data_IF_798605164429
#
_entry.id   IF_798605164429
#
_cell.length_a   1.000
_cell.length_b   1.000
_cell.length_c   1.000
_cell.angle_alpha   90.00
_cell.angle_beta   90.00
_cell.angle_gamma   90.00
#
_symmetry.space_group_name_H-M   'P 1'
#
loop_
_entity.id
_entity.type
_entity.pdbx_description
1 polymer ?
#
# COMPACT_ATOMS: atom_id res chain seq x y z
N UNK A 1 22.04 -6.70 11.13
CA UNK A 1 23.18 -7.62 10.15
C UNK A 1 22.27 -8.00 8.66
N UNK A 2 20.83 -8.55 8.67
CA UNK A 2 20.55 -8.86 7.53
C UNK A 2 19.37 -7.92 6.94
N UNK A 3 19.36 -6.82 7.56
CA UNK A 3 18.81 -5.24 6.90
C UNK A 3 20.08 -5.03 5.94
N UNK A 4 21.49 -5.48 6.69
CA UNK A 4 22.36 -4.76 5.59
C UNK A 4 23.31 -5.73 4.53
N UNK A 5 22.70 -6.63 4.75
CA UNK A 5 22.80 -7.57 3.91
C UNK A 5 21.68 -8.72 3.37
N UNK A 6 20.55 -7.52 2.46
CA UNK A 6 19.72 -7.74 1.89
C UNK A 6 18.16 -7.78 2.41
N UNK A 7 18.64 -8.47 4.08
CA UNK A 7 17.31 -9.09 4.90
C UNK A 7 16.16 -7.99 5.01
N UNK A 8 16.26 -6.88 4.49
CA UNK A 8 15.27 -5.93 4.95
C UNK A 8 14.32 -6.23 3.42
N UNK A 9 14.81 -6.65 2.68
CA UNK A 9 13.80 -7.14 1.69
C UNK A 9 13.17 -8.23 1.82
N UNK A 10 12.97 -9.20 2.77
CA UNK A 10 12.54 -10.15 2.83
C UNK A 10 11.32 -10.04 4.32
N UNK A 11 10.01 -10.00 3.26
CA UNK A 11 8.94 -9.35 4.53
C UNK A 11 8.97 -10.31 6.03
N UNK A 12 8.67 -11.98 6.07
CA UNK A 12 9.49 -12.28 7.13
C UNK A 12 10.09 -11.94 7.96
N UNK A 13 11.79 -11.23 7.28
CA UNK A 13 12.23 -10.55 8.53
C UNK A 13 12.01 -9.24 9.35
N UNK A 14 11.56 -8.64 8.72
CA UNK A 14 10.55 -7.43 8.67
C UNK A 14 9.46 -7.77 9.78
N UNK A 15 8.58 -8.68 9.28
CA UNK A 15 7.30 -8.85 10.72
C UNK A 15 7.90 -9.62 11.65
N UNK A 16 9.24 -10.41 11.64
CA UNK A 16 9.57 -10.65 13.08
C UNK A 16 9.99 -9.91 13.94
N UNK A 17 10.79 -9.14 13.35
CA UNK A 17 11.05 -7.62 14.20
C UNK A 17 10.00 -6.91 14.91
N UNK A 18 9.13 -6.58 13.65
CA UNK A 18 7.51 -5.98 14.50
C UNK A 18 7.00 -6.94 15.63
N UNK A 19 6.64 -8.00 15.25
CA UNK A 19 6.41 -8.88 16.34
C UNK A 19 7.09 -8.76 17.53
N UNK A 20 8.18 -9.09 17.85
CA UNK A 20 8.92 -8.78 18.85
C UNK A 20 8.76 -7.03 19.48
N UNK A 21 8.85 -6.34 18.46
CA UNK A 21 8.84 -4.96 19.20
C UNK A 21 7.42 -4.85 19.37
N UNK A 22 6.72 -4.64 19.16
CA UNK A 22 4.99 -4.67 19.39
C UNK A 22 4.80 -5.48 20.66
N UNK A 23 5.36 -6.96 21.02
CA UNK A 23 5.44 -7.80 21.56
C UNK A 23 6.05 -7.08 23.21
N UNK A 24 7.07 -6.26 23.18
CA UNK A 24 7.93 -5.82 24.28
C UNK A 24 7.31 -4.44 24.51
N UNK A 25 6.75 -3.47 23.63
CA UNK A 25 5.51 -2.46 24.03
C UNK A 25 4.47 -3.13 24.94
N UNK A 26 3.10 -4.21 24.06
CA UNK A 26 2.57 -4.71 24.86
C UNK A 26 3.09 -5.09 26.30
N UNK A 27 3.93 -5.69 26.74
CA UNK A 27 4.46 -5.78 27.61
C UNK A 27 4.88 -4.68 28.77
N UNK A 28 5.12 -3.53 28.16
CA UNK A 28 5.85 -2.35 28.82
C UNK A 28 4.02 -1.66 29.46
N UNK A 29 3.62 -1.42 28.49
CA UNK A 29 2.58 -0.54 28.19
C UNK A 29 1.33 -1.58 29.42
N UNK A 30 1.41 -3.21 29.37
CA UNK A 30 0.15 -3.77 30.68
C UNK A 30 1.35 -3.85 32.09
N UNK A 31 1.99 -3.27 32.08
CA UNK A 31 2.76 -3.00 33.27
C UNK A 31 2.33 -1.72 34.31
N UNK A 32 2.38 -1.09 32.98
CA UNK A 32 1.62 0.51 33.27
C UNK A 32 0.57 1.09 33.39
N UNK A 33 -0.43 0.20 32.69
CA UNK A 33 -1.62 0.50 32.67
C UNK A 33 -2.85 -0.38 33.03
N UNK A 34 -1.82 -1.65 33.21
CA UNK A 34 -2.75 -2.90 34.03
C UNK A 34 -3.74 -3.19 32.64
N UNK A 35 -5.14 -3.59 32.95
CA UNK A 35 -5.93 -4.53 32.06
C UNK A 35 -7.23 -3.24 32.27
N UNK A 36 -7.20 -1.86 31.61
CA UNK A 36 -8.14 -1.40 31.39
C UNK A 36 -7.62 -0.80 29.96
N UNK A 37 -8.73 -0.54 29.29
CA UNK A 37 -8.89 -0.18 28.08
C UNK A 37 -7.99 1.44 28.29
N UNK A 38 -7.27 1.40 27.40
CA UNK A 38 -6.90 3.17 26.96
C UNK A 38 -6.40 3.55 26.16
N UNK A 39 -5.82 4.79 25.94
CA UNK A 39 -5.71 5.82 24.50
C UNK A 39 -5.18 6.56 24.80
N UNK A 40 -3.94 6.87 23.65
CA UNK A 40 -2.61 8.15 24.52
C UNK A 40 -2.66 8.80 22.82
N UNK A 41 -2.05 9.85 22.54
CA UNK A 41 -1.25 10.32 21.56
C UNK A 41 -0.47 11.18 21.85
N UNK A 42 0.65 11.80 20.82
CA UNK A 42 1.72 12.40 21.05
C UNK A 42 2.07 13.07 19.54
N UNK A 43 2.57 13.74 19.31
CA UNK A 43 3.43 14.51 18.32
C UNK A 43 5.00 14.16 19.05
N UNK A 44 5.38 13.72 18.05
CA UNK A 44 6.82 13.67 18.12
C UNK A 44 7.84 13.54 16.59
N UNK A 45 9.23 14.05 16.69
CA UNK A 45 9.73 13.95 15.19
C UNK A 45 10.60 12.36 15.17
N UNK A 46 9.90 11.66 15.28
CA UNK A 46 9.91 9.70 15.05
C UNK A 46 10.90 9.38 14.15
N UNK A 47 11.16 9.77 12.81
CA UNK A 47 11.75 9.21 11.75
C UNK A 47 13.27 10.18 12.02
N UNK A 48 13.01 11.23 12.73
CA UNK A 48 14.28 12.47 13.10
C UNK A 48 14.67 13.21 11.48
N UNK A 49 13.89 13.43 10.91
CA UNK A 49 13.92 14.37 9.70
C UNK A 49 13.34 16.16 10.28
N UNK A 50 13.13 16.29 11.43
CA UNK A 50 12.82 17.55 11.94
C UNK A 50 11.37 17.97 11.91
N UNK A 51 10.10 16.99 11.67
CA UNK A 51 9.25 17.55 11.20
C UNK A 51 8.25 16.43 12.18
N UNK A 52 6.86 16.48 12.98
CA UNK A 52 6.58 15.79 14.24
C UNK A 52 5.41 14.77 13.20
N UNK A 53 5.82 13.93 13.31
CA UNK A 53 4.56 12.62 13.67
C UNK A 53 3.75 12.75 14.42
N UNK A 54 2.27 12.35 14.09
CA UNK A 54 1.28 11.84 14.59
C UNK A 54 0.98 10.54 15.50
N UNK A 55 1.39 9.77 16.73
CA UNK A 55 1.36 8.32 17.10
C UNK A 55 0.73 8.46 18.20
N UNK A 56 -0.55 8.01 17.93
CA UNK A 56 -1.87 7.43 18.55
C UNK A 56 -1.75 6.05 18.82
N UNK A 57 -1.69 5.58 19.93
CA UNK A 57 -1.60 4.07 20.84
C UNK A 57 -2.83 3.46 21.54
N UNK A 58 -3.40 2.58 21.73
CA UNK A 58 -3.96 1.79 22.60
C UNK A 58 -3.71 0.09 22.79
N UNK A 59 -4.72 0.26 23.75
CA UNK A 59 -4.61 -1.36 24.05
C UNK A 59 -4.70 -2.63 22.53
N UNK A 60 -5.78 -2.05 21.88
CA UNK A 60 -5.88 -2.93 20.67
C UNK A 60 -4.58 -2.47 19.59
N UNK A 61 -4.46 -1.35 19.22
CA UNK A 61 -3.34 -1.13 17.91
C UNK A 61 -3.35 0.42 18.16
N UNK A 62 -1.91 0.46 17.56
CA UNK A 62 -1.29 1.62 16.84
C UNK A 62 -1.19 2.34 16.07
N UNK A 63 -1.26 3.65 15.82
CA UNK A 63 -1.75 4.28 14.33
C UNK A 63 -0.45 5.02 14.34
N UNK A 64 0.86 5.25 13.30
CA UNK A 64 1.70 6.05 13.26
C UNK A 64 1.40 7.21 11.90
N UNK A 65 1.29 8.24 12.04
CA UNK A 65 0.38 8.80 11.33
C UNK A 65 1.76 10.24 10.49
N UNK A 66 1.67 10.21 9.91
CA UNK A 66 2.76 11.17 8.72
C UNK A 66 1.99 12.86 8.21
N UNK A 67 1.55 14.04 9.22
CA UNK A 67 0.65 14.83 8.32
C UNK A 67 1.33 15.32 7.80
N UNK A 68 2.78 15.45 7.55
CA UNK A 68 3.57 16.43 6.82
C UNK A 68 3.56 15.56 5.40
N UNK A 69 3.27 14.67 4.78
CA UNK A 69 3.47 13.87 3.93
C UNK A 69 2.09 12.90 3.56
N UNK A 70 1.29 13.59 2.97
CA UNK A 70 -0.07 13.46 2.78
C UNK A 70 -1.37 13.14 3.85
N UNK A 71 -0.96 13.02 4.84
CA UNK A 71 -1.52 12.89 5.59
C UNK A 71 -1.93 11.42 5.97
N UNK A 72 -0.89 10.55 5.83
CA UNK A 72 -1.02 9.22 5.43
C UNK A 72 -0.01 8.11 6.61
N UNK A 73 -1.19 7.10 6.32
CA UNK A 73 -0.70 6.71 7.82
C UNK A 73 0.15 5.19 7.43
N UNK A 74 1.84 5.10 7.89
CA UNK A 74 2.87 4.58 7.90
C UNK A 74 3.16 3.62 8.57
N UNK A 75 2.60 3.27 9.66
CA UNK A 75 2.75 2.11 10.37
C UNK A 75 1.35 1.68 11.23
N UNK A 76 0.92 0.89 11.16
CA UNK A 76 -0.58 0.30 11.77
C UNK A 76 -0.36 -1.30 12.43
N UNK A 77 0.00 -0.88 13.77
CA UNK A 77 0.13 -2.06 14.76
C UNK A 77 -1.30 -3.14 15.37
N UNK A 78 -1.26 -3.73 14.75
CA UNK A 78 -2.37 -5.14 15.65
C UNK A 78 -1.71 -5.48 16.66
N UNK A 79 -1.89 -5.15 17.88
CA UNK A 79 -1.27 -5.30 19.12
C UNK A 79 -1.27 -7.01 19.99
N UNK A 80 -3.08 -7.64 19.30
CA UNK A 80 -3.61 -8.95 19.59
C UNK A 80 -2.56 -10.07 18.37
N UNK A 81 -2.42 -9.52 16.96
CA UNK A 81 -1.47 -10.57 16.87
C UNK A 81 0.00 -10.58 16.22
N UNK A 82 0.67 -9.08 17.59
CA UNK A 82 1.55 -8.58 17.11
C UNK A 82 2.36 -8.33 15.94
N UNK A 83 1.34 -8.12 14.69
CA UNK A 83 1.75 -7.87 13.69
C UNK A 83 1.51 -6.18 13.10
N UNK A 84 2.28 -5.83 12.26
CA UNK A 84 2.37 -4.18 11.42
C UNK A 84 1.51 -4.68 10.35
N UNK A 85 0.56 -3.83 9.72
CA UNK A 85 0.10 -4.21 8.40
C UNK A 85 0.48 -3.45 7.23
N UNK A 86 1.59 -2.33 7.72
CA UNK A 86 2.15 -1.44 6.81
C UNK A 86 3.45 -1.53 6.42
N UNK A 87 3.98 -3.03 6.68
CA UNK A 87 5.71 -3.11 6.50
C UNK A 87 5.68 -3.17 4.80
N UNK A 88 5.46 -2.51 4.29
CA UNK A 88 5.38 -2.65 2.58
C UNK A 88 6.37 -1.56 2.14
N UNK A 89 7.81 -2.15 1.54
CA UNK A 89 8.38 -1.27 0.96
C UNK A 89 8.42 -0.86 -0.21
N UNK A 90 9.04 0.60 -0.15
CA UNK A 90 8.68 1.81 -1.91
C UNK A 90 9.89 0.81 -2.60
N UNK A 91 9.57 0.76 -3.86
CA UNK A 91 10.06 -0.07 -4.51
C UNK A 91 11.31 1.29 -5.24
N UNK A 92 12.55 1.14 -5.48
CA UNK A 92 13.41 1.97 -5.34
C UNK A 92 14.33 1.49 -6.60
N UNK A 93 15.27 1.98 -7.53
CA UNK A 93 16.19 1.59 -8.45
C UNK A 93 17.59 1.00 -7.56
N UNK A 94 17.70 0.09 -7.73
CA UNK A 94 18.97 -0.61 -7.27
C UNK A 94 20.26 -0.66 -8.39
N UNK A 95 21.58 -0.92 -8.33
CA UNK A 95 22.75 -0.92 -8.99
C UNK A 95 22.51 -1.91 -9.39
N UNK A 96 21.71 -2.93 -9.05
CA UNK A 96 21.74 -4.49 -9.75
C UNK A 96 20.92 -4.47 -11.15
N UNK A 97 20.21 -3.86 -11.24
CA UNK A 97 19.13 -3.60 -11.88
C UNK A 97 19.00 -3.40 -13.38
N UNK A 98 19.95 -2.41 -13.75
CA UNK A 98 21.01 -2.19 -15.28
C UNK A 98 21.51 -3.68 -15.11
N UNK A 99 21.95 -4.19 -14.43
CA UNK A 99 22.58 -6.13 -15.02
C UNK A 99 21.44 -6.77 -14.88
N UNK A 100 20.46 -6.89 -14.72
CA UNK A 100 19.17 -7.56 -15.34
C UNK A 100 18.35 -7.83 -16.09
N UNK A 101 18.50 -6.23 -16.39
CA UNK A 101 17.45 -5.42 -17.93
C UNK A 101 18.69 -5.77 -18.65
N UNK A 102 19.80 -5.71 -18.48
CA UNK A 102 20.87 -6.26 -19.79
C UNK A 102 20.87 -7.79 -20.25
N UNK A 103 20.46 -8.27 -19.18
CA UNK A 103 20.59 -9.76 -19.16
C UNK A 103 19.27 -10.75 -19.94
N UNK A 104 18.51 -10.00 -19.33
CA UNK A 104 17.34 -10.28 -20.00
C UNK A 104 16.70 -9.94 -21.02
N UNK A 105 17.11 -8.95 -21.59
CA UNK A 105 17.29 -8.65 -23.40
C UNK A 105 17.89 -9.96 -24.11
N UNK A 106 19.81 -9.90 -23.34
CA UNK A 106 20.25 -10.35 -24.46
C UNK A 106 19.55 -12.14 -24.72
N UNK A 107 18.48 -12.95 -22.88
CA UNK A 107 17.73 -13.60 -23.45
C UNK A 107 17.10 -13.72 -24.55
N UNK A 108 15.90 -12.81 -24.33
CA UNK A 108 15.48 -12.60 -25.33
C UNK A 108 15.13 -12.22 -26.97
N UNK A 109 16.49 -11.64 -26.72
CA UNK A 109 17.32 -12.13 -28.52
C UNK A 109 17.60 -12.72 -28.55
N UNK A 110 18.50 -14.10 -27.72
CA UNK A 110 18.96 -15.83 -28.05
C UNK A 110 17.94 -16.30 -28.45
N UNK A 111 16.65 -16.10 -27.86
CA UNK A 111 15.34 -16.87 -28.16
C UNK A 111 14.85 -16.62 -29.47
N UNK A 112 14.85 -15.08 -29.86
CA UNK A 112 13.80 -15.37 -31.02
C UNK A 112 14.90 -15.26 -32.26
N UNK A 113 16.49 -15.56 -32.30
CA UNK A 113 17.39 -16.18 -32.89
C UNK A 113 17.65 -17.39 -33.05
N UNK A 114 17.28 -18.24 -31.48
CA UNK A 114 16.89 -19.38 -31.73
C UNK A 114 15.19 -19.78 -32.85
N UNK A 115 14.63 -19.29 -32.14
CA UNK A 115 13.54 -19.66 -32.80
C UNK A 115 13.42 -19.05 -34.81
N UNK A 116 14.34 -18.44 -35.02
CA UNK A 116 14.54 -17.89 -36.42
C UNK A 116 15.28 -18.84 -36.68
N UNK A 117 16.21 -19.53 -36.48
CA UNK A 117 17.39 -20.39 -36.67
C UNK A 117 16.72 -22.09 -36.75
N UNK A 118 15.75 -22.38 -35.99
CA UNK A 118 15.14 -23.27 -35.70
C UNK A 118 13.85 -23.95 -37.29
N UNK A 119 13.80 -23.22 -37.39
CA UNK A 119 12.75 -23.51 -38.70
C UNK A 119 13.57 -24.08 -39.84
N UNK A 120 15.17 -24.13 -39.69
CA UNK A 120 16.63 -24.98 -40.73
C UNK A 120 17.31 -25.32 -39.94
N UNK A 121 17.40 -26.20 -39.06
CA UNK A 121 18.82 -27.45 -38.69
C UNK A 121 18.80 -27.25 -37.19
N UNK A 122 19.27 -28.69 -36.66
CA UNK A 122 19.52 -28.65 -35.69
C UNK A 122 20.98 -28.53 -35.07
N UNK A 123 21.23 -28.28 -33.93
CA UNK A 123 22.88 -28.07 -33.30
C UNK A 123 23.85 -27.05 -33.40
N UNK A 124 23.52 -26.68 -31.86
CA UNK A 124 25.02 -26.23 -31.05
C UNK A 124 24.38 -25.48 -29.43
N UNK A 125 25.05 -26.51 -28.92
CA UNK A 125 24.97 -26.36 -27.03
C UNK A 125 25.91 -25.74 -26.76
N UNK A 126 26.39 -24.69 -26.88
CA UNK A 126 27.80 -23.81 -26.33
C UNK A 126 27.53 -23.86 -24.65
N UNK A 127 27.86 -24.60 -23.72
CA UNK A 127 27.59 -24.13 -22.27
C UNK A 127 28.38 -22.51 -21.90
N UNK A 128 27.79 -21.81 -21.57
CA UNK A 128 28.22 -20.22 -21.00
C UNK A 128 29.36 -20.81 -20.08
N UNK A 129 29.97 -19.81 -19.72
CA UNK A 129 31.48 -20.32 -18.52
C UNK A 129 30.32 -19.42 -17.75
N UNK A 130 30.72 -20.75 -15.98
CA UNK A 130 30.20 -20.75 -15.31
C UNK A 130 30.54 -19.59 -13.89
N UNK A 131 31.22 -18.69 -14.42
CA UNK A 131 32.10 -17.22 -13.61
C UNK A 131 31.38 -16.38 -14.09
N UNK A 132 30.47 -16.34 -14.94
CA UNK A 132 29.63 -14.24 -15.50
C UNK A 132 28.02 -14.90 -15.59
N UNK A 133 27.50 -15.87 -15.36
CA UNK A 133 26.15 -16.31 -15.92
C UNK A 133 25.22 -15.70 -14.85
N UNK A 134 24.57 -14.70 -15.18
CA UNK A 134 23.78 -13.83 -14.52
C UNK A 134 22.10 -14.90 -14.22
N UNK A 135 22.38 -15.73 -13.45
CA UNK A 135 20.36 -16.10 -12.74
C UNK A 135 19.75 -15.33 -12.35
N UNK A 136 18.59 -16.09 -12.94
CA UNK A 136 17.24 -15.87 -12.72
C UNK A 136 16.51 -16.98 -12.39
N UNK A 137 15.63 -16.66 -10.75
CA UNK A 137 14.56 -17.49 -10.57
C UNK A 137 14.16 -17.95 -11.57
N UNK A 138 13.06 -16.91 -12.19
CA UNK A 138 12.03 -16.56 -12.87
C UNK A 138 12.37 -15.78 -14.32
N UNK A 139 11.54 -16.04 -15.15
CA UNK A 139 12.14 -15.42 -16.26
C UNK A 139 11.29 -13.75 -16.13
N UNK A 140 11.68 -13.06 -17.27
CA UNK A 140 11.27 -11.35 -16.96
C UNK A 140 11.24 -11.01 -15.84
N UNK A 141 11.98 -11.27 -14.77
CA UNK A 141 12.14 -9.90 -13.70
C UNK A 141 11.78 -8.86 -14.31
N UNK A 142 12.82 -8.41 -15.20
CA UNK A 142 12.95 -6.60 -15.44
C UNK A 142 11.86 -6.43 -15.41
N UNK A 143 10.51 -7.06 -15.80
CA UNK A 143 9.14 -6.73 -16.48
C UNK A 143 8.58 -5.79 -15.39
N UNK A 144 8.97 -6.77 -13.73
CA UNK A 144 8.59 -5.95 -12.21
C UNK A 144 9.78 -4.77 -11.33
N UNK A 145 10.29 -4.66 -12.64
CA UNK A 145 11.25 -3.60 -12.19
C UNK A 145 10.59 -2.62 -12.06
N UNK A 146 9.36 -1.91 -11.53
CA UNK A 146 8.56 -0.40 -10.82
C UNK A 146 9.36 -0.31 -10.12
N UNK A 147 9.77 1.49 -10.53
CA UNK A 147 10.22 2.39 -9.06
C UNK A 147 8.66 3.50 -8.60
N UNK A 148 8.66 3.48 -7.68
CA UNK A 148 7.38 4.21 -7.24
C UNK A 148 7.65 5.91 -7.26
N UNK A 149 7.09 6.69 -7.12
CA UNK A 149 7.23 7.92 -7.28
C UNK A 149 6.96 8.74 -5.70
N UNK A 150 6.25 7.80 -5.01
CA UNK A 150 6.22 8.17 -3.58
C UNK A 150 6.17 6.97 -2.73
N UNK A 151 6.05 6.88 -1.39
CA UNK A 151 6.09 5.97 -0.40
C UNK A 151 5.43 5.17 -0.42
N UNK A 152 5.22 3.92 -0.16
CA UNK A 152 4.11 3.02 -0.36
C UNK A 152 3.40 2.81 1.39
N UNK A 153 3.35 3.94 1.69
CA UNK A 153 2.39 4.04 2.67
C UNK A 153 1.15 3.67 2.52
N UNK A 154 -0.23 4.12 3.72
CA UNK A 154 -1.36 3.95 3.94
C UNK A 154 -2.15 4.86 3.68
N UNK A 155 -3.45 5.29 3.32
CA UNK A 155 -4.53 6.56 2.98
C UNK A 155 -3.97 7.67 2.35
N UNK A 156 -3.09 6.72 0.92
CA UNK A 156 -2.70 7.74 0.01
C UNK A 156 -3.92 8.47 -0.91
N UNK A 157 -3.90 9.79 -1.19
CA UNK A 157 -5.59 10.20 -1.93
C UNK A 157 -5.02 11.08 -3.03
N UNK A 158 -5.38 9.99 -3.92
CA UNK A 158 -4.93 10.04 -5.16
C UNK A 158 -6.91 10.65 -6.03
N UNK A 159 -5.72 11.65 -7.23
CA UNK A 159 -7.47 12.45 -8.06
C UNK A 159 -6.90 11.91 -9.62
N UNK A 160 -7.72 10.76 -10.11
CA UNK A 160 -7.60 9.99 -11.13
C UNK A 160 -8.05 10.78 -12.74
N UNK A 161 -7.26 10.48 -13.31
CA UNK A 161 -7.53 11.44 -14.96
C UNK A 161 -8.47 10.02 -15.55
N UNK A 162 -9.68 9.89 -16.45
CA UNK A 162 -10.40 8.94 -16.86
C UNK A 162 -9.51 7.89 -17.62
N UNK A 163 -8.77 8.06 -17.98
CA UNK A 163 -7.41 7.30 -18.48
C UNK A 163 -7.15 6.67 -17.87
N UNK A 164 -6.56 6.98 -16.66
CA UNK A 164 -6.07 5.77 -15.92
C UNK A 164 -6.71 4.65 -15.52
N UNK A 165 -5.77 3.50 -15.52
CA UNK A 165 -6.31 2.15 -15.36
C UNK A 165 -5.27 1.24 -14.43
N UNK A 166 -5.80 0.13 -13.81
CA UNK A 166 -5.04 -0.96 -12.83
C UNK A 166 -3.78 -1.34 -13.84
N UNK A 167 -3.55 -1.28 -14.90
CA UNK A 167 -2.28 -1.62 -15.32
C UNK A 167 -1.12 -0.48 -15.38
N UNK A 168 -1.57 0.76 -15.55
CA UNK A 168 -0.95 1.95 -15.49
C UNK A 168 -0.48 2.63 -14.21
N UNK A 169 -1.49 2.25 -13.65
CA UNK A 169 -1.41 2.54 -11.89
C UNK A 169 -0.48 1.86 -11.28
N UNK A 170 -0.75 0.22 -11.06
CA UNK A 170 0.75 -0.47 -11.06
C UNK A 170 1.65 -0.62 -11.71
N UNK A 171 2.27 -0.10 -12.48
CA UNK A 171 3.13 0.24 -13.20
C UNK A 171 3.76 1.38 -12.88
N UNK A 172 3.34 2.57 -12.09
CA UNK A 172 3.59 3.52 -11.73
C UNK A 172 3.84 4.84 -13.06
N UNK A 173 3.22 4.27 -14.17
CA UNK A 173 3.18 4.86 -15.50
C UNK A 173 1.54 5.92 -15.68
N UNK A 174 1.01 6.76 -14.85
CA UNK A 174 0.22 7.47 -14.91
C UNK A 174 0.41 9.12 -14.42
N UNK A 175 -0.43 9.74 -14.71
CA UNK A 175 -0.78 11.16 -14.64
C UNK A 175 -1.61 11.50 -12.99
N UNK A 176 -0.79 11.67 -11.67
CA UNK A 176 -1.58 12.14 -11.11
C UNK A 176 -2.12 13.81 -11.30
N UNK A 177 -3.89 14.16 -11.08
CA UNK A 177 -3.93 15.09 -11.11
C UNK A 177 -4.77 16.20 -10.22
N UNK A 178 -4.06 15.62 -8.95
CA UNK A 178 -4.11 16.55 -7.32
C UNK A 178 -2.95 15.94 -7.14
N UNK A 179 -2.65 16.93 -5.57
CA UNK A 179 -1.36 17.77 -5.38
C UNK A 179 -1.79 17.19 -3.31
N UNK A 180 -2.01 15.70 -3.86
CA UNK A 180 -2.40 15.45 -1.96
C UNK A 180 -1.82 14.28 -1.93
N UNK A 181 -1.07 13.78 -2.35
CA UNK A 181 0.00 12.80 -1.91
C UNK A 181 0.92 12.92 -0.59
N UNK A 182 1.89 13.93 -1.15
CA UNK A 182 2.80 14.36 -0.28
C UNK A 182 3.11 15.68 0.40
N UNK A 183 1.86 16.18 0.26
CA UNK A 183 1.53 17.46 0.68
C UNK A 183 1.04 17.60 1.77
N UNK A 184 1.23 18.82 2.63
CA UNK A 184 1.04 18.60 4.25
C UNK A 184 -0.26 18.48 4.21
N UNK A 185 -0.96 18.17 5.58
CA UNK A 185 -2.63 18.48 5.96
C UNK A 185 -2.41 19.16 7.31
N UNK A 186 -2.99 19.67 7.56
CA UNK A 186 -3.74 20.33 8.82
C UNK A 186 -4.30 19.92 9.81
N UNK A 187 -3.60 19.40 10.84
CA UNK A 187 -3.90 18.20 11.76
C UNK A 187 -4.47 18.48 13.00
N UNK A 188 -5.72 18.30 13.44
CA UNK A 188 -6.43 18.44 14.91
C UNK A 188 -6.62 17.01 15.82
N UNK A 189 -6.27 16.45 16.59
CA UNK A 189 -6.67 15.68 17.71
C UNK A 189 -7.60 16.06 18.33
N UNK A 190 -8.73 15.11 19.01
CA UNK A 190 -9.62 15.08 19.57
C UNK A 190 -9.79 13.87 20.60
N UNK A 191 -9.20 14.03 22.15
CA UNK A 191 -9.62 12.72 22.59
C UNK A 191 -10.91 13.11 23.40
N UNK A 192 -12.30 12.04 23.60
CA UNK A 192 -13.05 12.05 24.23
C UNK A 192 -13.27 10.39 24.94
N UNK A 193 -14.23 10.26 25.79
CA UNK A 193 -14.25 9.16 26.62
C UNK A 193 -15.18 7.99 25.39
N UNK A 194 -15.38 8.03 24.16
CA UNK A 194 -15.47 6.93 23.22
C UNK A 194 -14.21 6.64 22.06
N UNK A 195 -13.24 7.61 22.42
CA UNK A 195 -11.99 7.22 21.55
C UNK A 195 -11.14 8.94 21.23
N UNK A 196 -10.35 8.43 20.32
CA UNK A 196 -9.52 9.38 19.60
C UNK A 196 -10.22 9.87 18.25
N UNK A 197 -10.15 10.86 17.51
CA UNK A 197 -10.53 11.45 16.62
C UNK A 197 -9.44 12.45 16.07
N UNK A 198 -9.20 12.03 14.76
CA UNK A 198 -7.74 13.16 13.99
C UNK A 198 -8.53 13.02 12.71
N UNK A 199 -8.41 14.95 12.42
CA UNK A 199 -8.95 15.25 11.10
C UNK A 199 -7.99 16.05 10.53
N UNK A 200 -7.56 15.83 9.10
CA UNK A 200 -6.54 15.87 8.39
C UNK A 200 -7.27 16.57 7.63
N UNK A 201 -6.69 18.05 7.32
CA UNK A 201 -7.58 18.85 6.54
C UNK A 201 -6.56 19.76 5.12
N UNK A 202 -6.81 19.12 4.14
CA UNK A 202 -6.34 20.00 3.13
C UNK A 202 -6.90 20.88 1.96
N UNK A 203 -6.51 22.25 1.83
CA UNK A 203 -7.12 22.54 0.76
C UNK A 203 -5.87 22.31 -0.54
N UNK A 204 -6.21 21.59 -1.52
CA UNK A 204 -5.60 20.90 -2.81
C UNK A 204 -5.51 21.55 -4.09
N UNK A 205 -5.21 21.03 -5.31
CA UNK A 205 -5.55 21.44 -6.26
C UNK A 205 -5.80 20.29 -7.37
N UNK A 206 -6.55 19.93 -7.92
CA UNK A 206 -7.17 18.99 -8.63
C UNK A 206 -7.19 19.50 -10.47
N UNK A 207 -6.41 18.70 -10.98
CA UNK A 207 -6.07 19.14 -12.41
C UNK A 207 -7.83 18.61 -13.04
N UNK A 208 -7.98 19.59 -14.72
CA UNK A 208 -9.57 18.56 -14.85
C UNK A 208 -9.08 18.61 -16.59
N UNK A 209 -9.31 17.58 -17.00
CA UNK A 209 -8.68 17.49 -18.88
C UNK A 209 -9.61 18.45 -19.39
N UNK A 210 -8.82 19.23 -20.45
CA UNK A 210 -9.02 20.23 -21.39
C UNK A 210 -8.97 21.77 -21.00
N UNK A 211 -8.72 21.55 -19.02
CA UNK A 211 -8.79 23.10 -18.61
C UNK A 211 -7.32 23.68 -18.48
N UNK A 212 -7.31 24.73 -18.33
CA UNK A 212 -6.27 25.61 -18.29
C UNK A 212 -5.35 25.38 -17.05
N UNK A 213 -6.58 25.77 -16.30
CA UNK A 213 -6.56 25.66 -14.55
C UNK A 213 -7.00 24.77 -13.62
N UNK A 214 -6.16 24.19 -12.42
CA UNK A 214 -6.66 23.30 -11.80
C UNK A 214 -8.15 23.55 -10.77
N UNK A 215 -8.50 23.31 -10.60
CA UNK A 215 -9.69 23.97 -9.40
C UNK A 215 -8.94 23.65 -7.94
N UNK A 216 -9.52 24.44 -6.80
CA UNK A 216 -9.24 24.42 -5.47
C UNK A 216 -9.99 23.65 -5.19
N UNK A 217 -9.91 22.65 -4.26
CA UNK A 217 -10.40 21.49 -3.89
C UNK A 217 -10.38 21.51 -2.13
N UNK A 218 -10.76 21.42 -1.48
CA UNK A 218 -11.10 20.78 -0.03
C UNK A 218 -11.22 18.99 -0.07
N UNK A 219 -9.93 18.59 0.53
CA UNK A 219 -10.07 17.26 1.31
C UNK A 219 -10.14 17.39 2.95
N UNK A 220 -10.91 16.57 3.30
CA UNK A 220 -10.94 16.12 4.72
C UNK A 220 -10.79 15.07 5.30
N UNK A 221 -9.59 13.81 5.80
CA UNK A 221 -10.02 12.92 6.05
C UNK A 221 -9.94 13.00 7.65
N UNK A 222 -11.04 12.16 8.38
CA UNK A 222 -11.18 11.67 9.82
C UNK A 222 -10.72 10.66 10.10
N UNK A 223 -9.89 9.99 10.83
CA UNK A 223 -9.81 8.83 11.59
C UNK A 223 -10.84 9.21 12.65
N UNK A 224 -11.00 7.48 13.19
CA UNK A 224 -11.32 7.11 14.59
C UNK A 224 -11.14 6.27 14.80
N UNK A 225 -10.98 6.47 16.15
CA UNK A 225 -10.49 4.95 16.73
C UNK A 225 -10.68 4.96 17.90
N UNK A 226 -11.59 3.96 17.61
CA UNK A 226 -12.65 3.36 19.32
C UNK A 226 -12.03 3.13 20.37
N UNK A 227 -12.40 3.42 21.78
CA UNK A 227 -11.57 3.05 22.87
C UNK A 227 -11.96 1.31 23.04
N UNK A 228 -10.90 0.19 23.28
CA UNK A 228 -11.31 -1.36 23.26
C UNK A 228 -11.62 -1.91 22.54
N UNK A 229 -11.69 -1.20 21.13
CA UNK A 229 -12.01 -2.41 19.95
C UNK A 229 -10.67 -2.18 18.63
N UNK A 230 -10.79 -2.80 18.06
CA UNK A 230 -9.78 -3.32 17.22
C UNK A 230 -10.68 -2.50 16.05
N UNK A 231 -10.68 -1.16 15.84
CA UNK A 231 -11.39 -0.70 14.56
C UNK A 231 -10.86 0.48 14.12
N UNK A 232 -10.76 0.59 13.52
CA UNK A 232 -10.37 2.32 12.56
C UNK A 232 -11.49 2.63 11.29
N UNK A 233 -12.37 3.64 11.62
CA UNK A 233 -12.76 4.38 10.65
C UNK A 233 -12.61 5.69 10.11
N UNK A 234 -12.34 5.54 9.12
CA UNK A 234 -12.02 6.40 7.84
C UNK A 234 -12.67 7.17 7.12
N UNK A 235 -12.79 8.97 7.46
CA UNK A 235 -14.34 9.53 6.47
C UNK A 235 -13.35 10.33 5.66
N UNK A 236 -14.00 10.13 4.70
CA UNK A 236 -13.10 11.00 3.55
C UNK A 236 -14.53 12.38 3.22
N UNK A 237 -14.24 14.14 3.70
CA UNK A 237 -15.10 14.97 2.81
C UNK A 237 -14.22 15.84 2.27
N UNK A 238 -14.95 15.49 0.55
CA UNK A 238 -14.41 16.61 -0.50
C UNK A 238 -15.44 17.71 -0.55
N UNK A 239 -14.93 18.91 -0.65
CA UNK A 239 -15.78 20.21 -1.17
C UNK A 239 -14.82 20.49 -2.33
N UNK A 240 -15.82 21.17 -3.36
CA UNK A 240 -14.94 22.01 -4.50
C UNK A 240 -15.52 23.02 -4.52
N UNK A 241 -14.13 24.02 -3.79
CA UNK A 241 -14.32 25.22 -3.60
C UNK A 241 -14.16 26.53 -4.69
N UNK A 242 -13.96 25.83 -5.94
CA UNK A 242 -14.04 25.93 -7.22
C UNK A 242 -15.47 26.53 -8.30
N UNK A 243 -15.17 27.46 -8.99
CA UNK A 243 -16.44 27.93 -9.86
C UNK A 243 -16.85 27.28 -10.65
N UNK A 244 -16.50 26.18 -11.00
CA UNK A 244 -16.76 25.34 -12.14
C UNK A 244 -16.69 24.13 -11.11
N UNK A 245 -17.52 23.21 -12.14
CA UNK A 245 -17.95 21.48 -12.08
C UNK A 245 -15.96 20.85 -12.04
N UNK A 246 -16.19 19.83 -10.75
CA UNK A 246 -15.70 18.77 -11.04
C UNK A 246 -15.99 17.74 -11.24
N UNK A 247 -15.35 16.86 -11.93
CA UNK A 247 -15.64 15.65 -12.43
C UNK A 247 -13.75 15.17 -12.59
N UNK A 248 -13.93 13.61 -11.51
CA UNK A 248 -12.69 13.10 -11.21
C UNK A 248 -12.92 11.92 -11.08
N UNK A 249 -12.03 10.77 -10.54
CA UNK A 249 -11.79 9.62 -9.90
C UNK A 249 -11.46 10.04 -8.89
N UNK A 250 -11.84 9.82 -7.48
CA UNK A 250 -11.09 9.97 -6.27
C UNK A 250 -10.65 8.44 -5.53
N UNK A 251 -9.11 8.38 -4.89
CA UNK A 251 -8.93 7.36 -4.59
C UNK A 251 -8.25 7.00 -3.76
N UNK A 252 -8.62 6.27 -2.16
CA UNK A 252 -7.51 5.61 -1.51
C UNK A 252 -7.20 4.60 -1.62
N UNK A 253 -5.48 4.89 -1.58
CA UNK A 253 -4.53 3.65 -1.63
C UNK A 253 -4.02 3.57 -0.32
N UNK A 254 -4.10 1.64 -0.14
CA UNK A 254 -4.02 0.78 0.90
C UNK A 254 -2.72 0.05 0.88
N UNK A 255 -1.86 0.20 1.29
CA UNK A 255 -0.38 -0.54 0.98
C UNK A 255 -0.35 -1.08 2.50
N UNK A 256 -0.76 -2.89 2.21
CA UNK A 256 -1.26 -3.77 3.36
C UNK A 256 0.04 -5.22 3.24
N UNK A 257 0.68 -5.03 4.04
CA UNK A 257 1.79 -6.44 4.37
C UNK A 257 0.78 -7.42 5.54
N UNK A 258 0.67 -8.53 4.80
CA UNK A 258 -0.03 -9.95 5.48
C UNK A 258 0.77 -10.69 5.13
N UNK A 259 2.10 -10.66 5.16
CA UNK A 259 3.09 -11.84 4.36
C UNK A 259 2.25 -12.42 2.94
N UNK A 260 2.74 -13.35 2.57
CA UNK A 260 2.42 -14.30 1.58
C UNK A 260 2.68 -13.61 0.41
N UNK A 261 2.62 -14.03 -0.93
CA UNK A 261 3.20 -14.14 -1.84
C UNK A 261 3.71 -15.59 -2.51
N UNK A 262 3.52 -16.03 -4.39
CA UNK A 262 3.83 -16.92 -4.79
C UNK A 262 2.30 -18.12 -4.44
N UNK A 263 1.05 -17.18 -4.55
CA UNK A 263 -0.16 -17.90 -4.75
C UNK A 263 -0.47 -18.76 -3.45
N UNK A 264 0.58 -17.95 -1.96
CA UNK A 264 0.14 -18.66 -0.84
C UNK A 264 -1.71 -18.95 -0.24
N UNK A 265 -1.89 -19.60 0.19
CA UNK A 265 -3.39 -19.93 0.09
C UNK A 265 -3.50 -19.59 2.03
N UNK A 266 -2.98 -18.91 2.75
CA UNK A 266 -3.46 -18.61 4.13
C UNK A 266 -3.11 -17.17 3.97
N UNK A 267 -2.88 -16.64 2.81
CA UNK A 267 -2.92 -14.74 2.62
C UNK A 267 -3.86 -14.95 1.77
N UNK A 268 -4.77 -14.23 1.93
CA UNK A 268 -5.79 -13.99 1.08
C UNK A 268 -7.21 -12.87 0.81
N UNK A 269 -7.37 -12.49 0.08
CA UNK A 269 -8.71 -11.86 -0.11
C UNK A 269 -9.88 -12.60 -0.13
N UNK A 270 -11.03 -11.83 0.86
CA UNK A 270 -12.42 -12.95 0.76
C UNK A 270 -13.86 -11.46 0.21
N UNK A 271 -13.93 -11.45 -0.96
CA UNK A 271 -14.60 -10.81 -1.64
C UNK A 271 -16.19 -11.53 -1.69
N UNK A 272 -17.09 -10.59 -1.13
CA UNK A 272 -18.29 -11.51 -1.75
C UNK A 272 -18.43 -11.94 -3.13
N UNK A 273 -18.84 -12.94 -3.63
CA UNK A 273 -19.28 -13.33 -4.91
C UNK A 273 -18.68 -13.52 -5.85
N UNK A 274 -17.17 -13.59 -5.21
CA UNK A 274 -15.70 -13.88 -6.19
C UNK A 274 -15.42 -15.11 -5.88
N UNK A 275 -15.47 -16.15 -7.10
CA UNK A 275 -14.51 -17.36 -6.88
C UNK A 275 -12.96 -17.55 -6.44
N UNK A 276 -12.67 -18.49 -5.56
CA UNK A 276 -11.35 -18.74 -4.94
C UNK A 276 -10.58 -18.86 -5.71
N UNK A 277 -10.47 -18.79 -7.53
CA UNK A 277 -9.08 -18.81 -7.49
C UNK A 277 -8.49 -17.50 -8.46
N UNK A 278 -8.65 -16.35 -7.39
CA UNK A 278 -8.49 -15.26 -7.53
C UNK A 278 -8.25 -14.85 -6.13
N UNK A 279 -8.33 -15.18 -4.78
CA UNK A 279 -8.34 -15.34 -3.61
C UNK A 279 -7.33 -14.58 -2.91
N UNK A 280 -5.96 -14.87 -3.54
CA UNK A 280 -4.48 -14.89 -2.79
C UNK A 280 -4.43 -13.43 -3.02
N UNK A 281 -3.58 -12.99 -1.72
CA UNK A 281 -3.54 -11.79 -0.98
C UNK A 281 -2.16 -11.24 -2.49
N UNK A 282 -1.42 -12.10 -3.08
CA UNK A 282 -0.83 -11.63 -3.96
C UNK A 282 -1.58 -11.11 -5.80
N UNK A 283 -2.74 -11.70 -5.41
CA UNK A 283 -3.64 -11.79 -7.10
C UNK A 283 -3.56 -9.93 -7.23
N UNK A 284 -3.71 -10.15 -8.63
CA UNK A 284 -4.39 -8.75 -9.00
C UNK A 284 -5.51 -8.51 -10.17
N UNK A 285 -6.59 -7.57 -9.53
CA UNK A 285 -7.38 -7.26 -10.47
C UNK A 285 -8.73 -6.21 -9.68
N UNK A 286 -9.51 -5.96 -10.90
CA UNK A 286 -10.34 -4.92 -10.40
C UNK A 286 -11.93 -5.60 -10.59
N UNK A 287 -12.60 -5.33 -9.59
CA UNK A 287 -13.91 -5.37 -8.85
C UNK A 287 -14.82 -3.83 -8.59
N UNK A 288 -15.94 -4.08 -9.50
CA UNK A 288 -16.88 -3.05 -9.35
C UNK A 288 -17.76 -3.11 -8.05
N UNK A 289 -18.52 -2.49 -7.53
CA UNK A 289 -19.36 -2.42 -6.83
C UNK A 289 -19.28 -3.41 -5.17
N UNK A 290 -18.13 -3.05 -4.76
CA UNK A 290 -17.29 -3.35 -3.75
C UNK A 290 -17.89 -2.82 -2.34
N UNK A 291 -18.93 -3.44 -1.47
CA UNK A 291 -18.58 -2.32 0.08
C UNK A 291 -18.87 -3.35 0.91
N UNK A 292 -17.86 -4.54 0.71
CA UNK A 292 -17.64 -5.48 1.93
C UNK A 292 -16.89 -6.53 1.33
N UNK A 293 -15.44 -6.77 2.12
CA UNK A 293 -14.89 -7.12 1.82
C UNK A 293 -13.26 -7.80 2.97
N UNK A 294 -12.69 -8.70 2.96
CA UNK A 294 -11.91 -9.13 4.02
C UNK A 294 -10.57 -9.44 3.21
N UNK A 295 -9.30 -8.80 4.34
CA UNK A 295 -8.27 -9.20 3.79
C UNK A 295 -7.63 -10.00 5.29
N UNK A 296 -6.79 -10.96 4.81
CA UNK A 296 -6.42 -12.03 6.12
C UNK A 296 -5.16 -12.75 5.52
N UNK A 297 -4.78 -13.21 7.04
CA UNK A 297 -3.89 -14.55 7.07
C UNK A 297 -3.69 -15.41 8.16
N UNK A 298 -4.09 -16.49 8.06
CA UNK A 298 -4.81 -17.52 9.07
C UNK A 298 -3.39 -17.83 9.85
N UNK A 299 -1.96 -17.61 8.74
CA UNK A 299 -1.15 -18.18 9.99
C UNK A 299 -0.67 -17.26 10.90
N UNK A 300 -0.60 -15.82 10.29
CA UNK A 300 -0.56 -14.84 11.94
C UNK A 300 -1.49 -14.20 12.09
N UNK A 301 -2.97 -15.04 12.37
CA UNK A 301 -4.06 -14.61 12.92
C UNK A 301 -4.82 -13.61 12.72
N UNK A 302 -4.48 -12.77 11.98
CA UNK A 302 -4.87 -11.66 11.44
C UNK A 302 -6.25 -12.05 10.14
N UNK A 303 -7.04 -11.39 10.27
CA UNK A 303 -8.54 -11.05 9.50
C UNK A 303 -9.08 -9.82 10.09
N UNK A 304 -9.33 -8.54 8.60
CA UNK A 304 -9.31 -7.50 8.78
C UNK A 304 -10.59 -7.44 7.75
N UNK A 305 -12.15 -6.87 8.25
CA UNK A 305 -13.21 -6.26 7.72
C UNK A 305 -12.85 -5.14 7.01
N UNK A 306 -12.79 -4.59 5.66
CA UNK A 306 -13.64 -3.23 5.76
C UNK A 306 -14.81 -3.54 4.79
N UNK A 307 -15.41 -2.32 5.43
CA UNK A 307 -17.31 -1.87 4.86
C UNK A 307 -17.04 -0.79 4.69
N UNK A 308 -17.39 0.00 3.75
CA UNK A 308 -17.95 1.08 2.58
C UNK A 308 -19.33 1.70 2.86
N UNK A 309 -19.57 3.10 2.97
CA UNK A 309 -20.63 3.67 3.07
C UNK A 309 -21.44 3.76 1.32
N UNK A 310 -20.47 3.85 0.66
CA UNK A 310 -20.67 3.85 -0.74
C UNK A 310 -19.85 2.74 -1.36
N UNK A 311 -21.01 2.13 -2.40
CA UNK A 311 -20.27 0.96 -3.06
C UNK A 311 -18.90 1.36 -3.89
N UNK A 312 -17.77 0.63 -4.17
CA UNK A 312 -16.52 1.21 -4.90
C UNK A 312 -16.14 0.03 -5.89
N UNK A 313 -15.17 0.57 -6.54
CA UNK A 313 -14.29 -0.04 -7.35
C UNK A 313 -13.48 -0.23 -6.84
N UNK A 314 -13.00 -2.00 -6.43
CA UNK A 314 -11.51 -2.49 -5.99
C UNK A 314 -10.41 -2.44 -7.07
N UNK A 315 -9.30 -1.80 -7.35
CA UNK A 315 -8.09 -2.35 -7.45
C UNK A 315 -7.45 -2.72 -6.36
N UNK A 316 -6.73 -4.31 -7.30
CA UNK A 316 -5.91 -4.41 -6.07
C UNK A 316 -4.26 -5.29 -6.91
N UNK A 317 -3.57 -5.25 -6.78
CA UNK A 317 -2.22 -5.63 -7.21
C UNK A 317 -0.65 -6.50 -6.13
N UNK A 318 -0.01 -6.99 -6.83
CA UNK A 318 1.26 -7.26 -5.83
C UNK A 318 2.51 -5.89 -5.83
N UNK A 319 2.94 -5.72 -4.67
CA UNK A 319 3.84 -5.13 -4.80
C UNK A 319 4.86 -6.29 -4.57
N UNK A 320 6.04 -6.33 -5.39
CA UNK A 320 7.14 -6.75 -5.72
C UNK A 320 8.79 -6.15 -5.76
N UNK A 321 9.32 -6.62 -5.18
CA UNK A 321 11.23 -5.41 -5.87
C UNK A 321 11.75 -7.09 -6.12
N UNK A 322 12.97 -7.02 -7.00
CA UNK A 322 13.71 -7.57 -7.35
C UNK A 322 14.76 -7.64 -6.65
N UNK A 323 15.74 -8.52 -5.91
CA UNK A 323 16.62 -8.56 -5.13
C UNK A 323 17.56 -9.27 -5.99
N UNK A 324 18.77 -9.14 -6.10
CA UNK A 324 20.38 -10.07 -5.97
C UNK A 324 20.64 -10.98 -5.08
N UNK A 325 20.62 -11.92 -4.85
CA UNK A 325 21.58 -13.02 -4.23
C UNK A 325 22.67 -13.72 -4.41
N UNK A 326 23.27 -14.68 -4.02
CA UNK A 326 24.32 -15.79 -4.07
C UNK A 326 23.57 -16.73 -5.44
N UNK A 327 22.06 -17.20 -4.82
CA UNK A 327 21.43 -17.95 -6.21
C UNK A 327 21.13 -17.16 -7.19
N UNK A 328 21.18 -15.84 -7.61
CA UNK A 328 20.68 -15.37 -8.20
C UNK A 328 19.77 -14.19 -8.27
N UNK A 329 19.01 -13.30 -9.35
CA UNK A 329 17.66 -12.64 -9.04
C UNK A 329 16.51 -13.21 -8.57
N UNK A 330 15.78 -12.74 -8.03
CA UNK A 330 14.50 -13.09 -7.89
C UNK A 330 13.40 -12.52 -7.40
N UNK A 331 12.11 -12.45 -7.38
CA UNK A 331 10.70 -11.64 -6.64
C UNK A 331 10.35 -11.69 -5.36
N UNK A 332 10.35 -10.76 -4.64
CA UNK A 332 10.22 -10.60 -3.37
C UNK A 332 8.91 -10.14 -3.09
N UNK A 333 8.09 -10.71 -2.42
CA UNK A 333 6.58 -9.82 -2.36
C UNK A 333 6.48 -8.85 -0.92
N UNK A 334 5.90 -7.94 -1.54
CA UNK A 334 6.66 -6.67 -0.27
C UNK A 334 5.10 -6.47 0.76
N UNK A 335 4.05 -6.48 -0.44
CA UNK A 335 2.79 -6.63 0.35
C UNK A 335 1.65 -6.47 -1.14
N UNK A 336 0.26 -6.16 -0.83
CA UNK A 336 -0.76 -5.70 -1.51
C UNK A 336 -0.99 -4.38 -1.68
N UNK A 337 -1.37 -3.52 -2.92
CA UNK A 337 -1.67 -2.16 -3.61
C UNK A 337 -3.58 -2.74 -3.19
N UNK A 338 -4.55 -2.34 -1.96
CA UNK A 338 -5.48 -2.07 -1.92
C UNK A 338 -6.13 -0.47 -2.59
N UNK A 339 -7.05 -0.20 -3.52
CA UNK A 339 -7.11 1.31 -4.18
C UNK A 339 -8.61 1.13 -4.19
N UNK A 340 -8.96 1.95 -3.21
CA UNK A 340 -10.54 2.09 -3.45
C UNK A 340 -10.94 3.11 -4.17
N UNK A 341 -11.89 3.04 -5.44
CA UNK A 341 -12.06 4.52 -6.15
C UNK A 341 -13.67 4.90 -6.29
N UNK A 342 -13.80 5.74 -6.61
CA UNK A 342 -15.17 6.57 -6.54
C UNK A 342 -15.25 7.30 -8.01
N UNK A 343 -16.32 7.48 -8.78
CA UNK A 343 -16.35 8.40 -9.58
C UNK A 343 -16.97 9.75 -9.19
N UNK A 344 -16.17 10.76 -8.67
CA UNK A 344 -16.94 12.28 -8.14
C UNK A 344 -17.07 13.17 -8.92
N UNK A 345 -18.86 13.83 -9.28
CA UNK A 345 -19.01 14.77 -9.74
C UNK A 345 -19.55 15.86 -9.07
N UNK A 346 -18.84 17.34 -8.58
CA UNK A 346 -18.89 18.11 -7.90
C UNK A 346 -19.77 19.51 -8.65
N UNK A 347 -20.71 20.22 -8.26
CA UNK A 347 -20.84 21.10 -8.88
C UNK A 347 -20.17 22.63 -8.22
N UNK A 348 -20.03 23.64 -8.06
CA UNK A 348 -19.36 24.57 -7.12
C UNK A 348 -19.90 24.44 -5.95
N UNK A 349 -19.02 24.48 -5.06
CA UNK A 349 -19.85 24.70 -3.48
C UNK A 349 -20.75 23.64 -2.90
N UNK A 350 -20.23 22.30 -3.80
CA UNK A 350 -20.74 21.14 -3.28
C UNK A 350 -19.78 20.02 -2.90
N UNK A 351 -20.26 19.12 -2.05
CA UNK A 351 -19.21 17.98 -0.99
C UNK A 351 -19.67 16.93 -1.48
N UNK A 352 -18.92 15.64 -1.17
CA UNK A 352 -19.01 14.51 -1.42
C UNK A 352 -18.44 13.54 0.01
N UNK A 353 -18.58 12.62 0.68
CA UNK A 353 -18.23 12.30 0.88
C UNK A 353 -18.53 10.62 1.31
N UNK A 354 -17.63 10.03 1.85
CA UNK A 354 -17.74 8.42 1.91
C UNK A 354 -16.77 7.91 3.55
N UNK A 355 -17.50 7.14 3.52
CA UNK A 355 -16.84 6.45 4.84
C UNK A 355 -16.18 4.94 4.81
N UNK A 356 -15.51 4.59 5.23
CA UNK A 356 -14.29 2.93 5.28
C UNK A 356 -14.50 2.97 7.12
N UNK A 357 -14.73 1.93 7.39
CA UNK A 357 -14.68 1.15 8.45
C UNK A 357 -14.26 -0.15 8.62
N UNK A 358 -12.98 -0.30 9.05
CA UNK A 358 -11.98 -1.28 9.17
C UNK A 358 -12.17 -2.26 10.56
N UNK A 359 -12.41 -3.48 10.78
CA UNK A 359 -12.38 -4.02 11.73
C UNK A 359 -11.60 -5.13 11.98
N UNK A 360 -10.99 -5.65 12.56
CA UNK A 360 -10.03 -6.63 13.04
C UNK A 360 -11.48 -7.95 13.43
N UNK A 361 -10.85 -9.22 12.90
CA UNK A 361 -12.01 -10.56 13.40
C UNK A 361 -11.45 -11.18 13.88
N UNK A 362 -12.57 -11.71 15.30
CA UNK A 362 -11.86 -12.61 15.92
C UNK A 362 -11.26 -14.07 15.23
#
# INVERSE_FOLDING_TARGET
WHGLFGGIYMGHVRSAIYHHLIKAENAADQAQSGTVHWQRYAFTDFDRDSQDELIVESDQQNLYIDPQRGGTLFEWDMRRSMHNMLSVMTRHEESYHQTLRQYEQERRQREVAYKATNASNQDHNQPASPHTAVRTKEPNLDQLLVIDSYRRYSLIDHFFAPSVNLESFAQARYEEQGNFIELPYDTQVKQDTNGITITMTRLGQVKRAGALSPLPVRLTKTLFMPVGEEKLVVSYTMHNHGQARLQTRFASEWNIHLLGGGGNDQAYYRIPDQERANSHFDSTGEISQVQNFHIGNTWIQQDMGFSLSIPTTLWRFSIDTVTGSEAGFERNHQGSCLTLLWSVLLEADQSWSVEITCTGTE
#
